data_IF_979336858444
#
_entry.id   IF_979336858444
#
_cell.length_a   1.000
_cell.length_b   1.000
_cell.length_c   1.000
_cell.angle_alpha   90.00
_cell.angle_beta   90.00
_cell.angle_gamma   90.00
#
_symmetry.space_group_name_H-M   'P 1'
#
loop_
_entity.id
_entity.type
_entity.pdbx_description
1 polymer ?
#
# COMPACT_ATOMS: atom_id res chain seq x y z
N UNK A 1 -13.12 -1.08 -2.53
CA UNK A 1 -12.37 -1.33 -1.65
C UNK A 1 -12.86 -0.84 -0.32
N UNK A 2 -13.10 -1.88 1.28
CA UNK A 2 -13.27 -0.86 1.86
C UNK A 2 -12.23 -0.76 2.85
N UNK A 3 -12.16 0.60 3.69
CA UNK A 3 -10.77 0.65 4.30
C UNK A 3 -9.86 -0.25 5.40
N UNK A 4 -10.54 -1.22 6.11
CA UNK A 4 -10.30 -2.43 6.38
C UNK A 4 -9.47 -3.08 5.55
N UNK A 5 -9.99 -3.09 4.35
CA UNK A 5 -9.32 -3.92 3.34
C UNK A 5 -7.67 -3.47 2.71
N UNK A 6 -7.67 -2.20 3.02
CA UNK A 6 -6.32 -1.43 2.70
C UNK A 6 -5.44 -1.46 3.72
N UNK A 7 -6.12 -1.53 4.97
CA UNK A 7 -4.95 -1.81 6.52
C UNK A 7 -4.53 -3.27 5.92
N UNK A 8 -5.58 -3.91 6.00
CA UNK A 8 -4.90 -5.63 6.29
C UNK A 8 -4.10 -5.84 4.92
N UNK A 9 -4.01 -4.84 3.60
CA UNK A 9 -2.91 -5.41 2.34
C UNK A 9 -1.94 -4.77 3.34
N UNK A 10 -2.12 -3.39 3.47
CA UNK A 10 -1.10 -2.76 4.08
C UNK A 10 0.12 -3.30 5.18
N UNK A 11 -0.69 -4.09 6.41
CA UNK A 11 0.04 -5.13 6.62
C UNK A 11 0.56 -6.16 6.39
N UNK A 12 -0.04 -6.85 5.30
CA UNK A 12 0.87 -7.71 4.68
C UNK A 12 1.85 -7.75 3.44
N UNK A 13 1.56 -6.05 3.21
CA UNK A 13 2.60 -5.58 2.62
C UNK A 13 3.62 -5.33 3.63
N UNK A 14 3.77 -4.61 4.54
CA UNK A 14 4.70 -4.50 5.55
C UNK A 14 5.23 -5.63 5.98
N UNK A 15 4.78 -6.88 6.49
CA UNK A 15 5.27 -8.10 7.02
C UNK A 15 5.98 -8.93 6.00
N UNK A 16 5.79 -8.70 4.72
CA UNK A 16 6.59 -9.30 3.37
C UNK A 16 7.76 -8.34 2.97
N UNK A 17 7.79 -7.18 2.57
CA UNK A 17 8.93 -6.30 2.07
C UNK A 17 9.62 -5.83 3.23
N UNK A 18 9.16 -5.41 4.35
CA UNK A 18 9.43 -4.36 4.98
C UNK A 18 8.61 -3.09 5.58
N UNK A 19 8.83 -2.06 5.99
CA UNK A 19 8.15 -1.10 6.35
C UNK A 19 8.53 0.15 5.66
N UNK A 20 8.00 0.78 4.76
CA UNK A 20 8.34 2.04 3.94
C UNK A 20 8.31 2.97 4.48
N UNK A 21 9.13 3.68 4.14
CA UNK A 21 8.83 5.24 4.73
C UNK A 21 8.20 6.14 4.42
N UNK A 22 7.89 6.18 2.56
CA UNK A 22 6.44 6.89 2.16
C UNK A 22 5.56 5.74 1.44
N UNK A 23 4.84 6.09 1.68
CA UNK A 23 3.66 5.73 0.75
C UNK A 23 2.85 6.97 0.29
N UNK A 24 2.52 6.95 -1.20
CA UNK A 24 2.01 7.75 -2.16
C UNK A 24 0.53 6.77 -2.70
N UNK A 25 -0.66 7.66 -2.17
CA UNK A 25 -2.11 7.05 -2.84
C UNK A 25 -2.84 8.00 -3.34
N UNK A 26 -3.69 7.74 -4.15
CA UNK A 26 -4.58 9.33 -4.44
C UNK A 26 -6.06 9.46 -3.50
N UNK A 27 -6.71 10.43 -3.79
CA UNK A 27 -7.42 11.09 -2.70
C UNK A 27 -8.12 10.44 -3.01
N UNK A 28 -8.26 8.73 -3.22
CA UNK A 28 -9.65 8.44 -2.85
C UNK A 28 -10.41 8.19 -1.00
N UNK A 29 -11.68 8.14 -1.11
CA UNK A 29 -12.04 8.50 0.61
C UNK A 29 -11.20 7.54 1.43
N UNK A 30 -11.43 5.86 0.44
CA UNK A 30 -11.15 4.67 1.16
C UNK A 30 -9.09 4.85 1.96
N UNK A 31 -8.56 5.36 0.99
CA UNK A 31 -7.08 5.78 1.52
C UNK A 31 -6.78 7.11 2.30
N UNK A 32 -7.68 8.31 1.97
CA UNK A 32 -7.81 8.64 3.34
C UNK A 32 -7.86 8.88 4.66
N UNK A 33 -9.29 7.74 4.86
CA UNK A 33 -9.40 6.82 5.92
C UNK A 33 -8.53 5.90 6.43
N UNK A 34 -8.29 5.12 5.77
CA UNK A 34 -6.95 4.60 6.00
C UNK A 34 -5.87 4.81 6.46
N UNK A 35 -4.79 5.76 6.23
CA UNK A 35 -4.24 7.06 6.62
C UNK A 35 -4.77 7.62 8.06
N UNK A 36 -6.02 7.87 8.58
CA UNK A 36 -6.64 8.46 9.34
C UNK A 36 -6.40 7.49 10.93
N UNK A 37 -7.09 6.75 10.31
CA UNK A 37 -6.62 5.18 11.06
C UNK A 37 -5.52 4.79 11.30
N UNK A 38 -4.76 4.82 10.54
CA UNK A 38 -3.26 4.16 10.88
C UNK A 38 -1.89 5.34 11.59
N UNK A 39 -2.48 6.77 11.33
CA UNK A 39 -1.87 7.56 12.01
C UNK A 39 -2.36 7.43 13.90
N UNK A 40 -3.84 7.50 13.86
CA UNK A 40 -4.43 7.18 14.97
C UNK A 40 -3.75 5.82 15.88
N UNK A 41 -3.35 4.81 14.93
CA UNK A 41 -2.98 3.41 15.88
C UNK A 41 -1.58 3.64 16.04
N UNK A 42 -0.87 4.41 15.32
CA UNK A 42 0.40 4.52 15.35
C UNK A 42 0.97 5.54 17.06
N UNK A 43 0.12 6.30 16.96
CA UNK A 43 -0.32 7.79 17.88
C UNK A 43 -0.34 6.96 19.56
N UNK A 44 -1.11 5.79 19.18
CA UNK A 44 -1.52 5.20 20.25
C UNK A 44 -0.44 4.44 21.42
N UNK A 45 0.70 4.16 20.26
CA UNK A 45 1.44 3.19 20.54
C UNK A 45 2.37 3.94 21.15
N UNK A 46 3.09 5.03 21.25
CA UNK A 46 4.41 6.10 20.88
C UNK A 46 4.14 7.26 21.99
N UNK A 47 4.07 6.98 23.30
CA UNK A 47 3.75 8.52 24.20
C UNK A 47 4.77 9.30 24.65
N UNK A 48 5.38 8.40 25.04
CA UNK A 48 6.42 8.64 26.09
C UNK A 48 8.42 8.34 26.27
N UNK A 49 8.83 7.10 24.90
CA UNK A 49 10.04 7.42 24.63
C UNK A 49 11.03 6.63 23.37
N UNK A 50 10.06 7.02 22.42
CA UNK A 50 10.53 6.87 21.04
C UNK A 50 10.20 7.92 20.00
N UNK A 51 9.21 8.69 20.63
CA UNK A 51 9.20 10.10 19.79
C UNK A 51 10.76 10.76 19.79
N UNK A 52 11.70 10.97 20.36
CA UNK A 52 13.41 11.37 20.14
C UNK A 52 13.96 10.77 18.88
N UNK A 53 13.64 9.10 18.81
CA UNK A 53 14.16 8.18 17.93
C UNK A 53 13.38 8.17 16.40
N UNK A 54 12.46 8.44 16.56
CA UNK A 54 11.49 7.89 15.71
C UNK A 54 11.11 9.53 14.24
N UNK A 55 12.40 10.47 14.78
CA UNK A 55 12.49 11.37 13.93
C UNK A 55 12.59 11.00 12.19
N UNK A 56 13.49 9.69 12.83
CA UNK A 56 14.17 9.06 11.45
C UNK A 56 12.65 7.97 10.64
N UNK A 57 12.02 7.90 11.37
CA UNK A 57 11.35 6.58 10.76
C UNK A 57 10.03 6.33 10.73
N UNK A 58 9.16 7.77 10.81
CA UNK A 58 7.91 7.51 10.24
C UNK A 58 7.83 7.34 8.85
N UNK A 59 6.38 6.62 9.05
CA UNK A 59 5.81 6.50 7.74
C UNK A 59 5.31 7.97 7.43
N UNK A 60 5.90 8.40 5.76
CA UNK A 60 5.45 9.50 5.55
C UNK A 60 4.31 9.18 4.66
N UNK A 61 2.80 9.50 4.72
CA UNK A 61 1.97 9.21 3.58
C UNK A 61 1.65 10.20 2.94
N UNK A 62 1.65 10.78 1.69
CA UNK A 62 1.91 11.36 0.67
C UNK A 62 0.72 11.14 -0.42
N UNK A 63 -0.24 11.84 -0.05
CA UNK A 63 -1.70 12.10 -1.66
C UNK A 63 -1.13 13.09 -2.75
N UNK A 64 -1.78 13.04 -3.42
CA UNK A 64 -1.47 13.79 -5.23
C UNK A 64 -2.01 15.15 -4.30
N UNK A 65 -1.93 16.21 -5.51
CA UNK A 65 -2.60 16.93 -5.38
C UNK A 65 -4.00 17.05 -6.38
N UNK A 66 -5.27 17.43 -5.53
CA UNK A 66 -6.30 17.71 -6.39
C UNK A 66 -5.97 18.20 -7.90
N UNK A 67 -6.74 17.74 -8.88
CA UNK A 67 -6.56 18.03 -10.25
C UNK A 67 -5.60 17.78 -11.15
N UNK A 68 -4.63 16.76 -10.17
CA UNK A 68 -3.16 16.52 -10.88
C UNK A 68 -3.25 14.78 -11.08
N UNK A 69 -4.39 14.76 -12.21
CA UNK A 69 -4.52 12.82 -13.11
C UNK A 69 -3.40 12.24 -13.36
N UNK A 70 -2.23 13.29 -13.70
CA UNK A 70 -1.10 12.58 -14.80
C UNK A 70 -0.33 11.86 -13.59
N UNK A 71 -0.25 12.61 -12.56
CA UNK A 71 0.94 11.98 -11.25
C UNK A 71 0.54 10.66 -11.36
N UNK A 72 -0.66 10.23 -11.66
CA UNK A 72 -1.00 8.48 -11.29
C UNK A 72 -0.82 7.88 -12.84
N UNK A 73 -0.16 7.97 -13.83
CA UNK A 73 0.51 7.33 -14.84
C UNK A 73 1.28 6.56 -14.89
N UNK A 74 2.08 6.75 -13.84
CA UNK A 74 3.23 6.33 -13.23
C UNK A 74 2.78 4.47 -12.70
N UNK A 75 2.11 4.72 -11.52
CA UNK A 75 1.89 3.71 -10.81
C UNK A 75 0.51 2.51 -11.91
N UNK A 76 -0.19 2.96 -12.87
CA UNK A 76 -1.29 2.79 -13.49
C UNK A 76 0.05 2.23 -14.65
N UNK A 77 0.73 2.32 -14.56
CA UNK A 77 1.98 1.69 -15.87
C UNK A 77 2.20 0.43 -15.29
N UNK A 78 2.58 0.83 -13.80
CA UNK A 78 3.56 -0.59 -13.43
C UNK A 78 2.78 -1.19 -12.68
N UNK A 79 1.15 -1.31 -12.90
CA UNK A 79 -0.10 -2.52 -12.58
C UNK A 79 0.01 -3.24 -13.94
N UNK A 80 0.22 -1.90 -15.03
CA UNK A 80 0.12 -2.87 -16.15
C UNK A 80 1.01 -3.52 -16.44
N UNK A 81 2.59 -3.80 -16.24
CA UNK A 81 4.03 -4.55 -16.57
C UNK A 81 3.02 -5.49 -15.39
N UNK A 82 2.82 -5.88 -14.22
CA UNK A 82 2.33 -6.91 -13.74
C UNK A 82 1.24 -7.38 -14.22
N UNK A 83 0.12 -6.92 -14.42
CA UNK A 83 -0.78 -7.61 -15.16
C UNK A 83 -0.18 -8.53 -16.40
N UNK A 84 0.23 -7.52 -17.73
CA UNK A 84 1.03 -7.97 -18.99
C UNK A 84 1.93 -9.02 -18.58
N UNK A 85 2.68 -9.65 -17.34
CA UNK A 85 3.32 -10.67 -16.90
C UNK A 85 2.58 -11.63 -16.44
N UNK A 86 1.43 -11.49 -15.65
CA UNK A 86 1.02 -12.41 -15.07
C UNK A 86 0.00 -13.08 -16.34
N UNK A 87 -0.52 -12.38 -17.29
CA UNK A 87 -1.12 -13.27 -18.60
C UNK A 87 -0.64 -13.74 -19.33
N UNK A 88 0.38 -13.72 -19.21
CA UNK A 88 2.15 -14.53 -20.64
C UNK A 88 2.16 -15.59 -19.40
N UNK A 89 2.71 -15.01 -18.08
CA UNK A 89 2.34 -16.63 -17.39
C UNK A 89 1.36 -17.74 -17.19
N UNK A 90 0.27 -16.99 -17.20
CA UNK A 90 -0.88 -17.90 -15.93
C UNK A 90 -2.19 -18.57 -17.89
N UNK A 91 -1.52 -17.76 -18.91
CA UNK A 91 -2.44 -17.73 -19.89
C UNK A 91 -3.97 -17.55 -19.90
N UNK A 92 -4.36 -18.83 -19.71
CA UNK A 92 -6.28 -18.91 -19.15
C UNK A 92 -6.24 -19.74 -18.16
N UNK A 93 -5.44 -19.84 -17.48
CA UNK A 93 -5.30 -20.59 -15.62
C UNK A 93 -6.34 -19.56 -14.94
N UNK A 94 -7.10 -20.18 -14.45
CA UNK A 94 -8.16 -19.94 -12.90
C UNK A 94 -7.24 -20.16 -12.14
N UNK A 95 -7.01 -19.07 -11.24
CA UNK A 95 -6.31 -19.33 -9.92
C UNK A 95 -6.95 -18.60 -8.66
N UNK A 96 -7.09 -19.66 -7.20
CA UNK A 96 -7.74 -19.44 -6.55
C UNK A 96 -6.59 -18.07 -5.51
N UNK A 97 -7.18 -17.08 -4.66
CA UNK A 97 -6.40 -16.42 -4.45
C UNK A 97 -5.15 -16.88 -3.61
N UNK A 98 -4.95 -17.86 -3.04
CA UNK A 98 -3.78 -18.79 -2.21
C UNK A 98 -2.87 -18.73 -3.60
N UNK A 99 -3.05 -19.28 -4.71
CA UNK A 99 -2.55 -19.78 -5.88
C UNK A 99 -1.36 -18.38 -6.32
N UNK A 100 -2.40 -17.34 -6.58
CA UNK A 100 -1.69 -16.41 -7.13
C UNK A 100 -1.60 -15.66 -6.23
N UNK A 101 -1.45 -15.41 -4.96
CA UNK A 101 -0.48 -14.88 -3.70
C UNK A 101 0.50 -15.89 -3.78
N UNK A 102 0.73 -17.24 -4.13
CA UNK A 102 2.07 -17.73 -3.80
C UNK A 102 2.55 -17.42 -5.75
N UNK A 103 1.96 -17.07 -6.71
CA UNK A 103 3.49 -16.96 -7.81
C UNK A 103 3.30 -15.22 -8.03
N UNK A 104 2.78 -14.47 -7.34
CA UNK A 104 3.42 -13.18 -6.73
C UNK A 104 4.71 -12.68 -6.16
N UNK A 105 4.89 -13.63 -5.07
CA UNK A 105 5.88 -13.93 -4.28
C UNK A 105 7.36 -14.61 -4.75
N UNK A 106 6.81 -15.79 -5.18
CA UNK A 106 8.17 -16.75 -6.53
C UNK A 106 8.67 -15.79 -7.41
#
# INVERSE_FOLDING_TARGET
>A
MTTARVLQALRRFMARRGRPMIIQSDNFRSFKRAAAEFCQLWQSTDMDRVQRELVGHRIHWKFIPDRVPWMGGYWERLVRSVKESLRKVLGQALLDDCELQTILCE
#
